data_IF_587734473572
#
_entry.id   IF_587734473572
#
_cell.length_a   1.000
_cell.length_b   1.000
_cell.length_c   1.000
_cell.angle_alpha   90.00
_cell.angle_beta   90.00
_cell.angle_gamma   90.00
#
_symmetry.space_group_name_H-M   'P 1'
#
loop_
_entity.id
_entity.type
_entity.pdbx_description
1 polymer ?
#
# COMPACT_ATOMS: atom_id res chain seq x y z
N UNK A 1 -10.89 6.39 -5.99
CA UNK A 1 -9.67 6.22 -5.70
C UNK A 1 -9.72 4.66 -6.03
N UNK A 2 -8.28 4.58 -7.35
CA UNK A 2 -8.43 3.17 -7.41
C UNK A 2 -6.56 3.07 -6.85
N UNK A 3 -6.98 1.53 -6.04
CA UNK A 3 -5.78 1.26 -5.07
C UNK A 3 -4.85 0.52 -5.62
N UNK A 4 -3.80 0.60 -6.04
CA UNK A 4 -2.58 -0.56 -6.56
C UNK A 4 -1.90 -0.98 -6.05
N UNK A 5 -1.74 -1.87 -5.16
CA UNK A 5 -0.62 -2.64 -4.88
C UNK A 5 -0.02 -3.50 -5.22
N UNK A 6 1.42 -3.15 -5.42
CA UNK A 6 2.63 -3.64 -5.81
C UNK A 6 3.50 -4.05 -4.80
N UNK A 7 3.94 -5.50 -4.73
CA UNK A 7 4.88 -6.45 -4.02
C UNK A 7 5.66 -6.36 -4.75
N UNK A 8 7.09 -5.91 -4.95
CA UNK A 8 8.60 -6.44 -5.07
C UNK A 8 9.12 -6.82 -4.53
N UNK A 9 9.82 -8.03 -5.10
CA UNK A 9 10.98 -8.93 -4.51
C UNK A 9 10.34 -9.68 -2.87
N UNK A 10 8.94 -10.01 -2.87
CA UNK A 10 8.28 -10.57 -1.92
C UNK A 10 7.13 -10.86 -1.72
N UNK A 11 6.60 -12.15 -1.60
CA UNK A 11 5.21 -12.07 -1.97
C UNK A 11 4.79 -11.41 -0.14
N UNK A 12 3.70 -10.71 -0.81
CA UNK A 12 2.77 -9.75 0.23
C UNK A 12 1.96 -10.75 0.74
N UNK A 13 1.81 -10.71 2.25
CA UNK A 13 0.55 -11.87 2.96
C UNK A 13 -0.82 -11.06 2.89
N UNK A 14 -1.41 -11.66 3.01
CA UNK A 14 -3.07 -11.13 2.68
C UNK A 14 -3.16 -10.16 4.14
N UNK A 15 -2.81 -10.17 5.07
CA UNK A 15 -2.99 -9.47 6.25
C UNK A 15 -2.38 -8.31 5.88
N UNK A 16 -1.20 -8.07 5.43
CA UNK A 16 -0.09 -6.81 4.80
C UNK A 16 -0.96 -5.65 3.68
N UNK A 17 -1.51 -6.67 2.60
CA UNK A 17 -2.43 -5.82 1.91
C UNK A 17 -3.13 -5.30 2.22
N UNK A 18 -4.32 -6.10 3.55
CA UNK A 18 -5.45 -5.43 3.96
C UNK A 18 -5.07 -4.34 4.81
N UNK A 19 -3.69 -4.69 5.26
CA UNK A 19 -3.74 -3.40 6.26
C UNK A 19 -3.26 -2.19 6.04
N UNK A 20 -2.83 -1.91 4.39
CA UNK A 20 -2.23 -1.55 3.51
C UNK A 20 -3.38 -0.49 2.80
N UNK A 21 -4.49 -1.04 2.98
CA UNK A 21 -5.97 -0.87 1.87
C UNK A 21 -6.34 -0.35 3.01
N UNK A 22 -6.06 -0.73 4.67
CA UNK A 22 -6.93 0.25 5.48
C UNK A 22 -6.10 1.50 6.08
N UNK A 23 -5.07 1.66 6.02
CA UNK A 23 -4.26 3.34 5.95
C UNK A 23 -4.39 4.00 5.22
N UNK A 24 -4.95 3.74 3.53
CA UNK A 24 -5.25 4.34 2.73
C UNK A 24 -6.83 4.88 2.88
N UNK A 25 -7.48 3.62 3.08
CA UNK A 25 -8.89 4.22 3.36
C UNK A 25 -9.12 5.32 4.83
N UNK A 26 -8.25 5.23 5.45
CA UNK A 26 -8.09 6.18 6.50
C UNK A 26 -7.88 7.85 6.52
N UNK A 27 -6.58 7.46 5.03
CA UNK A 27 -6.31 8.77 4.10
C UNK A 27 -7.51 9.45 3.27
N UNK A 28 -8.06 8.56 2.76
CA UNK A 28 -9.62 8.78 2.03
C UNK A 28 -10.47 10.29 3.05
N UNK A 29 -10.91 9.99 4.49
CA UNK A 29 -11.38 10.37 4.96
C UNK A 29 -10.93 11.81 5.46
N UNK A 30 -9.34 12.25 5.24
CA UNK A 30 -9.24 13.55 5.12
C UNK A 30 -8.79 13.76 3.66
N UNK A 31 -8.62 13.24 3.31
CA UNK A 31 -8.54 14.15 1.47
C UNK A 31 -9.60 13.39 0.34
N UNK A 32 -10.92 14.06 0.37
CA UNK A 32 -11.69 13.60 -0.84
C UNK A 32 -11.59 13.72 -2.01
N UNK A 33 -10.75 14.16 -2.59
CA UNK A 33 -9.84 14.44 -3.69
C UNK A 33 -8.78 13.42 -4.28
N UNK A 34 -8.66 12.19 -4.02
CA UNK A 34 -8.16 11.11 -4.18
C UNK A 34 -8.62 10.12 -5.38
N UNK A 35 -8.12 10.21 -6.47
CA UNK A 35 -8.64 9.98 -7.56
C UNK A 35 -7.51 8.23 -7.82
N UNK A 36 -6.30 8.03 -7.14
CA UNK A 36 -5.32 7.03 -7.85
C UNK A 36 -4.65 6.83 -6.34
N UNK A 37 -4.19 5.37 -6.35
CA UNK A 37 -3.25 5.57 -5.34
C UNK A 37 -2.47 4.01 -5.47
N UNK A 38 -0.83 4.18 -6.01
CA UNK A 38 -0.33 3.47 -5.55
C UNK A 38 0.44 2.99 -4.39
N UNK A 39 0.26 1.97 -3.89
CA UNK A 39 1.35 1.14 -2.94
C UNK A 39 1.88 0.41 -3.18
N UNK A 40 3.42 0.63 -3.29
CA UNK A 40 4.38 -0.16 -3.53
C UNK A 40 5.15 -0.32 -2.15
N UNK A 41 5.52 -1.89 -1.68
CA UNK A 41 6.56 -2.58 -0.89
C UNK A 41 7.43 -3.05 -1.62
N UNK A 42 8.45 -2.86 -1.19
CA UNK A 42 9.46 -3.41 -1.85
C UNK A 42 10.61 -3.80 -0.43
N UNK A 43 10.97 -5.34 -0.52
CA UNK A 43 11.99 -5.72 0.81
C UNK A 43 13.36 -5.65 0.24
N UNK A 44 13.95 -4.62 0.56
CA UNK A 44 15.45 -4.10 0.73
C UNK A 44 16.36 -4.78 1.43
N UNK A 45 17.20 -5.48 0.59
CA UNK A 45 18.12 -6.08 2.06
C UNK A 45 18.97 -4.83 2.32
N UNK A 46 18.56 -4.87 3.96
CA UNK A 46 19.32 -4.08 4.89
C UNK A 46 20.84 -4.55 4.15
N UNK A 47 22.03 -3.69 3.85
CA UNK A 47 23.27 -4.08 3.77
C UNK A 47 23.98 -3.88 5.26
N UNK A 48 23.71 -4.57 6.39
CA UNK A 48 24.40 -4.57 7.45
C UNK A 48 25.58 -5.67 7.32
#
# INVERSE_FOLDING_TARGET
>A
MRVTFTARHFKASEQLRQYAENEVKKLKKFFDGIVDCDVILTKQRANC
#
